data_IF_427894402824
#
_entry.id   IF_427894402824
#
_cell.length_a   1.000
_cell.length_b   1.000
_cell.length_c   1.000
_cell.angle_alpha   90.00
_cell.angle_beta   90.00
_cell.angle_gamma   90.00
#
_symmetry.space_group_name_H-M   'P 1'
#
loop_
_entity.id
_entity.type
_entity.pdbx_description
1 polymer ?
#
# COMPACT_ATOMS: atom_id res chain seq x y z
N UNK A 1 8.03 -8.04 10.37
CA UNK A 1 7.22 -7.45 10.09
C UNK A 1 6.24 -7.09 10.72
N UNK A 2 5.66 -6.21 10.69
CA UNK A 2 3.81 -6.48 11.28
C UNK A 2 3.31 -7.12 10.23
N UNK A 3 1.69 -7.23 10.37
CA UNK A 3 0.59 -7.48 9.18
C UNK A 3 0.37 -6.09 8.74
N UNK A 4 0.62 -4.92 9.28
CA UNK A 4 0.80 -3.37 8.42
C UNK A 4 1.59 -3.61 7.68
N UNK A 5 2.47 -3.69 8.13
CA UNK A 5 4.04 -3.36 6.99
C UNK A 5 3.83 -4.32 6.12
N UNK A 6 3.41 -5.47 6.27
CA UNK A 6 3.16 -6.51 5.14
C UNK A 6 2.02 -6.14 3.87
N UNK A 7 1.00 -5.60 4.38
CA UNK A 7 -0.02 -4.84 3.55
C UNK A 7 0.43 -3.78 2.94
N UNK A 8 1.23 -2.89 3.48
CA UNK A 8 2.33 -1.92 3.08
C UNK A 8 2.62 -2.50 1.86
N UNK A 9 3.65 -3.24 2.42
CA UNK A 9 4.51 -3.80 1.03
C UNK A 9 3.63 -4.49 -0.70
N UNK A 10 3.38 -5.30 0.39
CA UNK A 10 2.01 -5.89 -0.61
C UNK A 10 1.71 -4.98 -2.14
N UNK A 11 0.89 -4.04 -1.51
CA UNK A 11 0.05 -2.82 -1.84
C UNK A 11 1.66 -2.48 -3.43
N UNK A 12 2.49 -1.60 -2.54
CA UNK A 12 3.73 -1.91 -3.24
C UNK A 12 4.12 -2.40 -4.04
N UNK A 13 4.39 -3.36 -4.10
CA UNK A 13 4.73 -4.62 -5.30
C UNK A 13 3.23 -4.39 -6.26
N UNK A 14 2.54 -4.73 -6.09
CA UNK A 14 1.33 -4.21 -6.80
C UNK A 14 1.51 -2.87 -7.87
N UNK A 15 1.48 -2.28 -7.40
CA UNK A 15 2.32 -0.96 -8.10
C UNK A 15 2.86 -0.90 -9.04
N UNK A 16 3.95 -1.49 -8.55
CA UNK A 16 5.81 -1.94 -9.50
C UNK A 16 5.43 -2.88 -10.28
N UNK A 17 4.74 -3.86 -10.16
CA UNK A 17 5.01 -5.15 -10.92
C UNK A 17 3.75 -4.43 -11.88
N UNK A 18 3.15 -4.33 -11.47
CA UNK A 18 1.20 -4.40 -12.11
C UNK A 18 0.77 -2.96 -12.02
N UNK A 19 1.50 -2.12 -12.68
CA UNK A 19 0.93 -0.49 -12.76
C UNK A 19 -0.21 -0.25 -13.80
N UNK A 20 -0.33 -0.85 -14.92
CA UNK A 20 -1.57 -1.30 -15.84
C UNK A 20 -2.40 -1.48 -15.12
N UNK A 21 -2.82 -2.05 -14.06
CA UNK A 21 -4.03 -2.78 -13.51
C UNK A 21 -4.68 -1.18 -12.93
N UNK A 22 -4.08 0.12 -12.55
CA UNK A 22 -4.31 1.15 -11.92
C UNK A 22 -4.69 2.19 -13.16
N UNK A 23 -5.51 2.46 -12.99
CA UNK A 23 -6.44 3.57 -14.00
C UNK A 23 -6.23 4.84 -13.12
N UNK A 24 -6.53 6.06 -14.11
CA UNK A 24 -5.99 7.19 -13.94
C UNK A 24 -6.86 8.32 -12.62
N UNK A 25 -7.88 7.70 -12.74
CA UNK A 25 -8.37 7.65 -11.52
C UNK A 25 -8.42 6.87 -10.16
N UNK A 26 -7.55 5.93 -10.41
CA UNK A 26 -7.20 4.70 -9.11
C UNK A 26 -5.73 5.76 -8.35
N UNK A 27 -5.26 6.58 -9.30
CA UNK A 27 -3.87 6.72 -8.99
C UNK A 27 -4.51 8.25 -8.25
N UNK A 28 -4.93 8.87 -8.56
CA UNK A 28 -5.81 10.20 -7.79
C UNK A 28 -6.32 10.09 -6.63
N UNK A 29 -7.11 8.65 -6.80
CA UNK A 29 -8.18 8.29 -5.62
C UNK A 29 -6.30 7.77 -4.82
N UNK A 30 -5.98 7.32 -4.78
CA UNK A 30 -4.99 6.57 -3.83
C UNK A 30 -4.19 7.85 -3.64
N UNK A 31 -3.36 8.64 -4.12
CA UNK A 31 -3.09 9.75 -4.09
C UNK A 31 -3.30 10.43 -2.29
N UNK A 32 -4.88 10.65 -3.11
CA UNK A 32 -5.88 12.06 -1.89
C UNK A 32 -5.88 10.59 -0.73
N UNK A 33 -6.21 9.88 -0.42
CA UNK A 33 -6.32 8.84 0.15
C UNK A 33 -5.04 8.82 1.34
N UNK A 34 -3.94 8.69 0.68
CA UNK A 34 -2.85 9.00 1.45
C UNK A 34 -2.04 10.15 2.25
N UNK A 35 -2.97 11.22 1.52
CA UNK A 35 -2.55 12.44 1.75
C UNK A 35 -3.74 12.54 2.79
N UNK A 36 -4.79 12.26 3.09
CA UNK A 36 -5.76 12.31 3.97
C UNK A 36 -5.20 11.57 5.15
N UNK A 37 -4.86 11.01 5.16
CA UNK A 37 -4.25 9.30 6.14
C UNK A 37 -3.32 10.02 7.13
N UNK A 38 -3.19 9.76 8.45
CA UNK A 38 -2.13 9.95 9.26
C UNK A 38 -1.00 9.46 8.72
N UNK A 39 0.39 9.73 9.22
CA UNK A 39 1.68 8.37 9.13
C UNK A 39 1.39 7.95 9.80
N UNK A 40 0.80 7.00 9.58
CA UNK A 40 0.82 5.50 10.81
C UNK A 40 0.61 4.65 9.91
N UNK A 41 1.41 3.42 10.01
CA UNK A 41 0.67 2.00 9.51
C UNK A 41 -0.21 1.52 9.25
N UNK A 42 -1.01 1.34 10.96
CA UNK A 42 -1.97 0.79 10.89
C UNK A 42 -3.14 1.28 9.89
N UNK A 43 -2.79 2.73 10.04
CA UNK A 43 -4.03 3.62 9.41
C UNK A 43 -3.79 3.74 8.16
N UNK A 44 -2.77 3.87 7.34
CA UNK A 44 -2.75 3.63 6.10
C UNK A 44 -2.85 2.05 5.41
N UNK A 45 -2.57 1.30 6.23
CA UNK A 45 -2.39 -0.27 5.87
C UNK A 45 -4.14 -0.33 5.89
N UNK A 46 -5.04 0.06 6.78
CA UNK A 46 -6.66 0.07 6.83
C UNK A 46 -7.48 0.87 5.96
N UNK A 47 -6.63 2.11 5.21
CA UNK A 47 -6.86 3.07 4.32
C UNK A 47 -6.89 2.05 3.04
N UNK A 48 -5.84 1.30 2.94
CA UNK A 48 -5.50 0.53 1.81
C UNK A 48 -6.32 -0.65 1.48
N UNK A 49 -7.09 -1.45 2.36
CA UNK A 49 -7.66 -2.41 2.71
C UNK A 49 -9.17 -2.20 2.53
N UNK A 50 -9.92 -0.98 2.97
CA UNK A 50 -10.74 -0.09 2.58
C UNK A 50 -11.00 0.40 1.09
N UNK A 51 -10.24 0.87 0.89
CA UNK A 51 -9.71 1.56 -0.69
C UNK A 51 -9.96 0.30 -1.82
N UNK A 52 -9.14 -1.09 -1.54
CA UNK A 52 -9.56 -1.87 -2.09
C UNK A 52 -10.58 -2.72 -1.98
N UNK A 53 -11.68 -2.76 -1.49
CA UNK A 53 -13.09 -3.21 -1.34
C UNK A 53 -14.08 -2.57 -1.99
N UNK A 54 -13.43 -1.83 -2.84
CA UNK A 54 -14.52 -1.24 -3.77
C UNK A 54 -14.37 -2.21 -5.36
N UNK A 55 -15.83 -2.83 -5.60
CA UNK A 55 -15.61 -3.68 -6.76
C UNK A 55 -14.76 -3.42 -8.39
N UNK A 56 -15.01 -1.81 -8.44
CA UNK A 56 -13.78 -1.52 -9.28
C UNK A 56 -12.74 -1.59 -9.68
N UNK A 57 -12.37 -2.16 -8.16
CA UNK A 57 -10.57 -2.47 -8.07
C UNK A 57 -10.20 -4.00 -8.13
N UNK A 58 -11.35 -4.79 -7.96
CA UNK A 58 -11.40 -6.07 -7.68
C UNK A 58 -10.18 -6.64 -8.68
N UNK A 59 -9.55 -6.08 -9.85
CA UNK A 59 -8.44 -6.56 -10.56
C UNK A 59 -7.02 -6.25 -9.64
N UNK A 60 -7.06 -5.18 -8.79
CA UNK A 60 -6.24 -4.45 -8.29
C UNK A 60 -6.06 -5.31 -6.77
N UNK A 61 -7.12 -5.58 -6.42
CA UNK A 61 -7.25 -6.72 -5.09
C UNK A 61 -7.02 -7.98 -5.07
N UNK A 62 -7.15 -8.46 -6.44
CA UNK A 62 -6.69 -9.81 -6.78
C UNK A 62 -5.12 -9.80 -7.07
N UNK A 63 -4.81 -8.80 -7.69
CA UNK A 63 -3.02 -8.69 -7.67
C UNK A 63 -2.40 -8.49 -6.50
N UNK A 64 -3.16 -7.37 -5.96
CA UNK A 64 -2.64 -7.67 -3.86
C UNK A 64 -2.73 -8.64 -3.20
N UNK A 65 -4.03 -9.34 -3.15
CA UNK A 65 -4.12 -10.89 -2.53
C UNK A 65 -2.66 -11.97 -2.61
N UNK A 66 -2.45 -11.74 -3.99
CA UNK A 66 -1.27 -12.95 -4.67
C UNK A 66 -0.08 -12.23 -4.27
N UNK A 67 0.28 -11.28 -4.41
CA UNK A 67 1.62 -10.49 -3.53
C UNK A 67 1.67 -10.41 -2.07
N UNK A 68 0.46 -10.38 -1.47
CA UNK A 68 0.49 -10.97 0.00
C UNK A 68 0.84 -12.01 -0.12
N UNK A 69 0.51 -12.89 -1.05
CA UNK A 69 0.48 -14.67 -0.04
C UNK A 69 2.24 -14.63 -0.61
N UNK A 70 2.45 -14.51 -1.70
CA UNK A 70 4.09 -14.56 -2.23
C UNK A 70 4.92 -13.75 -1.00
N UNK A 71 4.78 -13.39 0.14
CA UNK A 71 5.58 -12.61 1.31
C UNK A 71 5.69 -13.74 2.16
N UNK A 72 6.98 -14.28 2.23
CA UNK A 72 6.84 -15.64 3.35
C UNK A 72 6.83 -15.34 4.69
N UNK A 73 6.08 -15.87 5.43
CA UNK A 73 5.50 -16.01 6.66
C UNK A 73 4.33 -15.64 6.87
N UNK A 74 2.90 -15.81 5.91
CA UNK A 74 1.85 -16.39 5.80
C UNK A 74 1.77 -17.75 5.48
N UNK A 75 2.47 -18.48 5.85
CA UNK A 75 2.33 -20.11 5.77
C UNK A 75 2.38 -20.75 7.16
N UNK A 76 1.60 -21.30 8.30
CA UNK A 76 1.42 -21.59 9.10
C UNK A 76 1.57 -21.58 10.49
N UNK A 77 0.06 -21.25 11.32
CA UNK A 77 -0.20 -21.97 11.98
C UNK A 77 -1.42 -21.39 12.58
N UNK A 78 -2.51 -22.20 12.44
CA UNK A 78 -3.51 -22.60 13.57
C UNK A 78 -4.12 -21.45 13.93
N UNK A 79 -5.65 -21.60 14.03
CA UNK A 79 -6.69 -22.01 14.65
C UNK A 79 -6.72 -21.62 16.28
N UNK A 80 -6.71 -20.38 16.60
CA UNK A 80 -6.61 -20.26 17.85
C UNK A 80 -7.56 -18.99 17.73
N UNK A 81 -8.89 -18.87 18.58
CA UNK A 81 -9.65 -18.28 19.71
C UNK A 81 -8.68 -17.74 20.70
N UNK A 82 -7.78 -16.75 20.80
CA UNK A 82 -8.03 -16.45 22.12
C UNK A 82 -7.90 -14.66 22.02
N UNK A 83 -9.46 -13.85 22.21
CA UNK A 83 -9.40 -13.43 23.52
C UNK A 83 -7.97 -12.88 24.11
N UNK A 84 -7.73 -11.27 24.20
CA UNK A 84 -6.97 -10.64 24.84
C UNK A 84 -5.54 -10.51 24.07
N UNK A 85 -5.21 -9.28 24.50
CA UNK A 85 -4.31 -8.48 24.02
C UNK A 85 -2.59 -9.56 24.11
N UNK A 86 -2.16 -8.14 23.01
CA UNK A 86 -0.66 -8.53 23.11
C UNK A 86 0.07 -7.09 21.99
N UNK A 87 0.33 -6.59 22.75
CA UNK A 87 0.69 -5.07 22.38
C UNK A 87 2.17 -5.40 22.29
N UNK A 88 2.38 -5.32 20.79
CA UNK A 88 4.28 -5.42 20.50
C UNK A 88 4.91 -4.44 21.13
N UNK A 89 6.29 -4.96 21.21
CA UNK A 89 6.88 -3.76 21.58
C UNK A 89 7.43 -2.99 20.20
N UNK A 90 6.72 -2.51 19.58
CA UNK A 90 7.47 -1.59 18.86
C UNK A 90 8.18 -0.09 19.06
N UNK A 91 9.56 -0.13 18.90
CA UNK A 91 9.61 1.36 19.51
C UNK A 91 9.15 2.18 18.98
N UNK A 92 8.64 3.58 19.66
CA UNK A 92 7.69 4.33 20.12
C UNK A 92 7.78 5.40 19.25
N UNK A 93 9.22 5.50 18.53
CA UNK A 93 9.64 6.79 18.25
C UNK A 93 10.64 6.78 16.73
N UNK A 94 10.56 6.43 15.73
CA UNK A 94 10.39 6.54 14.04
C UNK A 94 9.33 7.08 13.83
N UNK A 95 9.43 8.37 12.82
CA UNK A 95 8.65 8.86 12.28
C UNK A 95 8.47 8.16 10.95
N UNK A 96 7.18 8.36 10.72
CA UNK A 96 6.28 6.54 9.74
C UNK A 96 6.63 7.86 8.64
N UNK A 97 7.39 8.48 7.90
CA UNK A 97 7.36 9.15 6.75
C UNK A 97 7.55 8.45 5.58
N UNK A 98 8.46 7.62 5.74
CA UNK A 98 8.76 6.05 4.95
C UNK A 98 7.35 5.57 4.67
N UNK A 99 6.98 5.29 4.95
CA UNK A 99 5.43 4.24 5.21
C UNK A 99 4.62 4.73 3.66
N UNK A 100 4.15 6.11 4.55
CA UNK A 100 3.61 7.27 3.38
C UNK A 100 4.52 7.21 1.93
N UNK A 101 6.03 7.46 1.98
CA UNK A 101 6.99 7.42 0.80
C UNK A 101 7.07 6.58 0.11
N UNK A 102 7.01 5.19 1.00
CA UNK A 102 6.89 3.92 0.34
C UNK A 102 6.37 3.88 -0.52
N UNK A 103 4.78 4.20 -0.73
CA UNK A 103 3.55 4.64 -1.23
C UNK A 103 3.92 5.40 -2.34
N UNK A 104 3.81 6.84 -2.12
CA UNK A 104 3.88 7.85 -2.68
C UNK A 104 5.54 7.97 -4.02
N UNK A 105 6.18 7.78 -3.63
CA UNK A 105 7.36 7.31 -4.40
C UNK A 105 7.05 6.28 -5.69
N UNK A 106 6.32 5.06 -5.68
CA UNK A 106 5.99 4.53 -6.76
C UNK A 106 4.63 4.91 -7.53
N UNK A 107 3.83 5.40 -6.91
CA UNK A 107 3.17 6.30 -7.59
C UNK A 107 3.25 7.18 -8.48
N UNK A 108 4.33 7.90 -7.88
CA UNK A 108 5.07 8.86 -8.63
C UNK A 108 5.61 8.39 -9.90
N UNK A 109 6.18 7.31 -9.63
CA UNK A 109 7.33 6.52 -10.56
C UNK A 109 6.59 5.89 -11.88
N UNK A 110 5.39 5.47 -11.56
CA UNK A 110 4.37 4.12 -12.36
C UNK A 110 3.17 5.06 -12.71
N UNK A 111 2.83 6.25 -12.27
CA UNK A 111 1.53 7.11 -12.45
C UNK A 111 1.75 8.03 -13.63
N UNK A 112 0.67 7.85 -14.79
CA UNK A 112 0.91 8.40 -15.90
C UNK A 112 0.06 10.42 -15.91
N UNK A 113 0.09 10.28 -14.17
CA UNK A 113 -0.07 12.04 -13.85
C UNK A 113 1.03 12.66 -13.40
N UNK A 114 2.28 11.56 -13.60
CA UNK A 114 3.37 12.25 -13.19
C UNK A 114 4.62 13.01 -14.55
N UNK A 115 3.52 13.03 -15.65
CA UNK A 115 4.21 13.39 -17.17
C UNK A 115 3.88 15.23 -17.04
N UNK A 116 3.63 15.95 -16.18
CA UNK A 116 3.50 17.11 -16.04
C UNK A 116 5.02 18.06 -15.90
N UNK A 117 5.85 17.10 -15.40
CA UNK A 117 7.29 18.05 -15.50
C UNK A 117 8.81 16.75 -16.22
N UNK A 118 8.17 16.18 -17.24
CA UNK A 118 9.29 15.61 -17.99
C UNK A 118 9.27 15.90 -19.45
N UNK A 119 8.61 16.46 -20.19
CA UNK A 119 8.40 17.42 -21.30
C UNK A 119 9.24 18.92 -21.16
N UNK A 120 10.30 18.75 -21.20
CA UNK A 120 11.06 20.10 -22.22
C UNK A 120 12.55 19.77 -21.97
N UNK A 121 13.47 19.11 -23.14
CA UNK A 121 14.39 19.37 -23.33
C UNK A 121 14.05 20.07 -24.87
N UNK A 122 14.20 20.75 -25.18
CA UNK A 122 15.92 21.83 -25.20
C UNK A 122 15.68 23.29 -26.63
N UNK A 123 16.34 24.82 -25.90
CA UNK A 123 16.95 25.34 -26.94
C UNK A 123 18.58 24.50 -27.42
#
# INVERSE_FOLDING_TARGET
MSAYQRTIQAFVQVIKSEPALFSPEDWLSITELMDSLPDDSEEIANGIRKWLKLESRSQIKQAFDKKRQEIPGLTESNNTLFAGGATSPTPPNQPSKLSQELIKNPIKLNSPLSDDKKSQPKP
#
